data_IF_370527020363
#
_entry.id   IF_370527020363
#
_cell.length_a   1.000
_cell.length_b   1.000
_cell.length_c   1.000
_cell.angle_alpha   90.00
_cell.angle_beta   90.00
_cell.angle_gamma   90.00
#
_symmetry.space_group_name_H-M   'P 1'
#
loop_
_entity.id
_entity.type
_entity.pdbx_description
1 polymer ?
2 polymer ?
3 water ?
#
# COMPACT_ATOMS: atom_id res chain seq x y z
N UNK A 1 1.68 -2.69 22.07
CA UNK A 1 0.21 -2.97 21.99
C UNK A 1 -0.14 -4.37 22.46
N UNK A 2 -1.36 -4.55 22.96
CA UNK A 2 -1.82 -5.86 23.44
C UNK A 2 -2.43 -6.65 22.28
N UNK A 3 -3.41 -6.02 21.62
CA UNK A 3 -4.09 -6.61 20.47
C UNK A 3 -3.76 -5.71 19.26
N UNK A 4 -4.51 -5.89 18.16
CA UNK A 4 -4.28 -5.11 16.96
C UNK A 4 -5.01 -3.77 17.05
N UNK A 5 -4.30 -2.68 16.78
CA UNK A 5 -4.91 -1.36 16.85
C UNK A 5 -6.01 -1.23 15.79
N UNK A 6 -6.90 -0.26 15.94
CA UNK A 6 -7.95 -0.09 14.95
C UNK A 6 -7.28 0.15 13.58
N UNK A 7 -6.20 0.93 13.62
CA UNK A 7 -5.44 1.26 12.42
C UNK A 7 -4.84 0.02 11.75
N UNK A 8 -4.32 -0.90 12.56
CA UNK A 8 -3.72 -2.10 12.00
C UNK A 8 -4.76 -3.02 11.36
N UNK A 9 -5.96 -3.02 11.92
CA UNK A 9 -7.04 -3.86 11.41
C UNK A 9 -7.44 -3.36 10.04
N UNK A 10 -7.64 -2.06 9.95
CA UNK A 10 -8.04 -1.43 8.72
C UNK A 10 -6.98 -1.56 7.63
N UNK A 11 -5.74 -1.20 7.95
CA UNK A 11 -4.68 -1.27 6.95
C UNK A 11 -4.52 -2.67 6.39
N UNK A 12 -4.70 -3.68 7.24
CA UNK A 12 -4.58 -5.06 6.81
C UNK A 12 -5.65 -5.34 5.77
N UNK A 13 -6.81 -4.78 6.03
CA UNK A 13 -7.96 -4.90 5.15
C UNK A 13 -7.66 -4.26 3.80
N UNK A 14 -7.29 -2.98 3.82
CA UNK A 14 -7.00 -2.24 2.60
C UNK A 14 -5.87 -2.82 1.76
N UNK A 15 -4.76 -3.11 2.40
CA UNK A 15 -3.61 -3.66 1.71
C UNK A 15 -3.95 -4.96 1.02
N UNK A 16 -4.83 -5.74 1.64
CA UNK A 16 -5.20 -7.03 1.07
C UNK A 16 -6.16 -6.88 -0.13
N UNK A 17 -6.77 -5.71 -0.27
CA UNK A 17 -7.70 -5.47 -1.37
C UNK A 17 -7.24 -4.41 -2.36
N UNK A 18 -6.07 -4.63 -2.95
CA UNK A 18 -5.51 -3.71 -3.93
C UNK A 18 -5.71 -4.26 -5.34
N UNK A 19 -6.18 -3.40 -6.24
CA UNK A 19 -6.38 -3.78 -7.64
C UNK A 19 -5.62 -2.76 -8.48
N UNK A 20 -4.30 -2.82 -8.37
CA UNK A 20 -3.40 -1.90 -9.05
C UNK A 20 -3.15 -2.10 -10.54
N UNK A 21 -2.91 -0.99 -11.26
CA UNK A 21 -2.65 -1.06 -12.70
C UNK A 21 -1.30 -1.75 -12.84
N UNK A 22 -0.97 -2.21 -14.04
CA UNK A 22 0.30 -2.87 -14.27
C UNK A 22 1.47 -1.93 -14.01
N UNK A 23 1.23 -0.62 -14.13
CA UNK A 23 2.27 0.38 -13.92
C UNK A 23 2.64 0.62 -12.45
N UNK A 24 1.92 0.00 -11.53
CA UNK A 24 2.21 0.23 -10.12
C UNK A 24 2.61 -1.01 -9.38
N UNK A 25 3.63 -0.89 -8.53
CA UNK A 25 4.04 -2.03 -7.76
C UNK A 25 4.32 -1.62 -6.32
N UNK A 26 3.73 -2.36 -5.39
CA UNK A 26 3.88 -2.07 -3.98
C UNK A 26 4.87 -3.07 -3.35
N UNK A 27 5.64 -2.59 -2.37
CA UNK A 27 6.60 -3.46 -1.70
C UNK A 27 6.75 -3.14 -0.22
N UNK A 28 6.98 -4.18 0.57
CA UNK A 28 7.15 -4.06 2.01
C UNK A 28 8.53 -4.58 2.40
N UNK A 29 9.29 -3.77 3.11
CA UNK A 29 10.62 -4.19 3.53
C UNK A 29 10.44 -5.25 4.60
N UNK A 30 9.39 -5.10 5.39
CA UNK A 30 9.09 -6.05 6.46
C UNK A 30 7.64 -6.53 6.38
N UNK A 31 7.44 -7.80 6.01
CA UNK A 31 6.10 -8.38 5.90
C UNK A 31 5.24 -8.16 7.14
N UNK A 32 5.89 -7.98 8.29
CA UNK A 32 5.15 -7.77 9.52
C UNK A 32 4.74 -6.33 9.74
N UNK A 33 5.36 -5.42 9.01
CA UNK A 33 5.02 -4.01 9.15
C UNK A 33 4.25 -3.52 7.93
N UNK A 34 2.93 -3.45 8.09
CA UNK A 34 2.03 -3.03 7.03
C UNK A 34 1.79 -1.53 7.08
N UNK A 35 2.50 -0.84 7.96
CA UNK A 35 2.31 0.59 8.11
C UNK A 35 3.37 1.38 7.33
N UNK A 36 4.35 0.68 6.77
CA UNK A 36 5.41 1.32 6.00
C UNK A 36 5.70 0.55 4.72
N UNK A 37 5.55 1.20 3.57
CA UNK A 37 5.79 0.52 2.33
C UNK A 37 6.05 1.48 1.19
N UNK A 38 6.57 0.95 0.10
CA UNK A 38 6.89 1.74 -1.06
C UNK A 38 5.99 1.37 -2.22
N UNK A 39 5.73 2.38 -3.05
CA UNK A 39 4.93 2.22 -4.24
C UNK A 39 5.84 2.69 -5.37
N UNK A 40 5.89 1.92 -6.46
CA UNK A 40 6.70 2.26 -7.61
C UNK A 40 5.79 2.44 -8.80
N UNK A 41 5.87 3.59 -9.45
CA UNK A 41 5.03 3.87 -10.60
C UNK A 41 5.88 4.07 -11.86
N UNK A 42 5.71 3.19 -12.84
CA UNK A 42 6.44 3.28 -14.11
C UNK A 42 5.41 3.54 -15.22
N UNK A 43 5.04 4.81 -15.44
CA UNK A 43 4.06 5.15 -16.46
C UNK A 43 4.40 4.55 -17.82
N UNK A 44 3.37 4.20 -18.58
CA UNK A 44 3.58 3.62 -19.91
C UNK A 44 2.84 4.46 -20.92
N UNK A 45 2.56 5.70 -20.54
CA UNK A 45 1.87 6.63 -21.42
C UNK A 45 1.82 7.98 -20.72
N UNK A 46 1.60 9.05 -21.49
CA UNK A 46 1.56 10.37 -20.91
C UNK A 46 2.95 10.95 -20.92
N UNK A 47 3.08 12.22 -20.51
CA UNK A 47 4.36 12.92 -20.46
C UNK A 47 5.48 12.19 -19.76
N UNK A 48 5.14 11.31 -18.82
CA UNK A 48 6.17 10.60 -18.04
C UNK A 48 6.41 9.16 -18.42
N UNK A 49 6.01 8.77 -19.61
CA UNK A 49 6.22 7.40 -20.07
C UNK A 49 7.70 7.06 -19.96
N UNK A 50 8.00 5.82 -19.56
CA UNK A 50 9.38 5.35 -19.42
C UNK A 50 10.05 5.76 -18.11
N UNK A 51 9.39 6.58 -17.32
CA UNK A 51 9.99 6.97 -16.06
C UNK A 51 9.67 6.04 -14.91
N UNK A 52 10.42 6.17 -13.83
CA UNK A 52 10.20 5.35 -12.65
C UNK A 52 10.12 6.25 -11.42
N UNK A 53 8.99 6.19 -10.73
CA UNK A 53 8.79 7.03 -9.56
C UNK A 53 8.41 6.27 -8.32
N UNK A 54 9.19 6.52 -7.26
CA UNK A 54 9.03 5.86 -5.99
C UNK A 54 8.40 6.75 -4.91
N UNK A 55 7.36 6.24 -4.27
CA UNK A 55 6.68 6.98 -3.21
C UNK A 55 6.74 6.13 -1.96
N UNK A 56 6.81 6.78 -0.82
CA UNK A 56 6.85 6.09 0.44
C UNK A 56 5.54 6.36 1.12
N UNK A 57 5.03 5.36 1.83
CA UNK A 57 3.79 5.48 2.56
C UNK A 57 4.11 5.23 4.03
N UNK A 58 3.45 5.98 4.90
CA UNK A 58 3.63 5.80 6.33
C UNK A 58 2.26 5.93 6.94
N UNK A 59 1.71 4.79 7.33
CA UNK A 59 0.38 4.76 7.92
C UNK A 59 0.44 4.99 9.43
N UNK A 60 -0.24 6.04 9.88
CA UNK A 60 -0.25 6.37 11.29
C UNK A 60 -1.34 5.66 12.08
N UNK A 61 -1.23 5.70 13.41
CA UNK A 61 -2.22 5.06 14.26
C UNK A 61 -3.58 5.73 14.18
N UNK A 62 -3.63 6.92 13.58
CA UNK A 62 -4.89 7.62 13.42
C UNK A 62 -5.64 7.22 12.16
N UNK A 63 -5.05 6.33 11.38
CA UNK A 63 -5.65 5.84 10.14
C UNK A 63 -6.83 4.94 10.53
N UNK A 64 -7.92 4.93 9.75
CA UNK A 64 -8.26 5.67 8.53
C UNK A 64 -8.83 7.04 8.79
N UNK A 65 -8.86 7.46 10.05
CA UNK A 65 -9.36 8.78 10.36
C UNK A 65 -8.37 9.74 9.71
N UNK A 66 -7.08 9.56 10.01
CA UNK A 66 -6.04 10.39 9.42
C UNK A 66 -5.50 9.75 8.15
N UNK A 67 -5.34 10.53 7.08
CA UNK A 67 -4.81 9.95 5.84
C UNK A 67 -3.36 9.58 6.05
N UNK A 68 -2.85 8.57 5.34
CA UNK A 68 -1.44 8.22 5.53
C UNK A 68 -0.55 9.32 4.96
N UNK A 69 0.73 9.32 5.34
CA UNK A 69 1.69 10.32 4.87
C UNK A 69 2.44 9.79 3.65
N UNK A 70 2.33 10.51 2.53
CA UNK A 70 2.97 10.09 1.30
C UNK A 70 3.94 11.12 0.74
N UNK A 71 5.11 10.66 0.28
CA UNK A 71 6.12 11.54 -0.30
C UNK A 71 6.77 10.88 -1.52
N UNK A 72 7.20 11.71 -2.46
CA UNK A 72 7.87 11.19 -3.65
C UNK A 72 9.36 11.23 -3.36
N UNK A 73 10.03 10.09 -3.53
CA UNK A 73 11.46 10.00 -3.26
C UNK A 73 12.30 10.16 -4.52
N UNK A 74 11.62 10.35 -5.64
CA UNK A 74 12.26 10.51 -6.93
C UNK A 74 12.11 11.96 -7.38
N UNK A 75 13.22 12.66 -7.56
CA UNK A 75 13.13 14.03 -8.02
C UNK A 75 12.45 13.98 -9.39
N UNK A 76 11.50 14.87 -9.60
CA UNK A 76 10.75 14.91 -10.84
C UNK A 76 10.22 16.32 -11.09
N UNK A 77 10.11 16.67 -12.37
CA UNK A 77 9.61 17.96 -12.82
C UNK A 77 8.11 17.74 -13.01
N UNK A 78 7.32 18.22 -12.05
CA UNK A 78 5.87 17.99 -12.07
C UNK A 78 5.16 19.09 -11.32
N UNK A 79 4.00 19.53 -11.81
CA UNK A 79 3.23 20.60 -11.14
C UNK A 79 2.84 20.28 -9.72
N UNK A 80 2.47 19.03 -9.49
CA UNK A 80 1.97 18.57 -8.20
C UNK A 80 2.95 17.95 -7.22
N UNK A 81 4.23 17.99 -7.55
CA UNK A 81 5.24 17.42 -6.65
C UNK A 81 6.37 18.41 -6.67
N UNK A 82 6.87 18.78 -5.49
CA UNK A 82 7.97 19.73 -5.42
C UNK A 82 9.32 19.05 -5.23
N UNK A 83 10.40 19.81 -5.36
CA UNK A 83 11.75 19.25 -5.24
C UNK A 83 11.99 18.56 -3.90
N UNK A 84 11.14 18.86 -2.92
CA UNK A 84 11.32 18.27 -1.61
C UNK A 84 10.60 16.91 -1.47
N UNK A 85 9.77 16.58 -2.47
CA UNK A 85 9.04 15.33 -2.42
C UNK A 85 7.58 15.42 -1.99
N UNK A 86 7.12 16.61 -1.61
CA UNK A 86 5.73 16.79 -1.18
C UNK A 86 4.80 16.55 -2.36
N UNK A 87 3.69 15.87 -2.09
CA UNK A 87 2.73 15.53 -3.14
C UNK A 87 1.38 16.17 -2.92
N UNK A 88 0.94 16.97 -3.86
CA UNK A 88 -0.35 17.60 -3.71
C UNK A 88 -1.46 16.74 -4.30
N UNK A 89 -2.01 15.85 -3.49
CA UNK A 89 -3.12 15.02 -3.95
C UNK A 89 -4.27 15.38 -3.02
N UNK A 90 -5.34 15.92 -3.60
CA UNK A 90 -6.52 16.35 -2.84
C UNK A 90 -6.95 15.37 -1.76
N UNK A 91 -7.22 14.13 -2.15
CA UNK A 91 -7.67 13.13 -1.20
C UNK A 91 -6.62 12.77 -0.16
N UNK A 92 -5.44 13.36 -0.27
CA UNK A 92 -4.38 13.06 0.67
C UNK A 92 -4.42 14.08 1.80
N UNK A 93 -5.10 15.19 1.57
CA UNK A 93 -5.21 16.24 2.58
C UNK A 93 -6.64 16.68 2.92
N UNK A 94 -7.13 17.72 2.27
CA UNK A 94 -8.48 18.21 2.59
C UNK A 94 -9.65 17.33 2.11
N UNK A 95 -9.42 16.50 1.09
CA UNK A 95 -10.49 15.65 0.57
C UNK A 95 -10.45 14.23 1.09
N UNK A 96 -9.65 13.98 2.12
CA UNK A 96 -9.57 12.64 2.68
C UNK A 96 -10.82 12.29 3.48
N UNK A 97 -11.26 11.04 3.31
CA UNK A 97 -12.44 10.53 4.02
C UNK A 97 -12.09 9.11 4.44
N UNK A 98 -12.37 8.74 5.70
CA UNK A 98 -12.09 7.40 6.26
C UNK A 98 -12.53 6.24 5.37
N UNK A 99 -13.44 6.53 4.45
CA UNK A 99 -13.95 5.50 3.55
C UNK A 99 -12.96 5.18 2.42
N UNK A 100 -12.01 6.09 2.18
CA UNK A 100 -11.00 5.89 1.13
C UNK A 100 -9.95 4.89 1.59
N UNK A 101 -9.29 4.26 0.63
CA UNK A 101 -8.27 3.26 0.92
C UNK A 101 -6.94 3.53 0.24
N UNK A 102 -5.97 2.67 0.53
CA UNK A 102 -4.65 2.80 -0.07
C UNK A 102 -4.83 2.68 -1.58
N UNK A 103 -5.76 1.83 -1.99
CA UNK A 103 -6.03 1.62 -3.41
C UNK A 103 -6.51 2.96 -3.98
N UNK A 104 -7.26 3.70 -3.17
CA UNK A 104 -7.78 5.01 -3.59
C UNK A 104 -6.60 5.94 -3.82
N UNK A 105 -5.70 6.00 -2.85
CA UNK A 105 -4.56 6.88 -2.98
C UNK A 105 -3.70 6.49 -4.17
N UNK A 106 -3.38 5.22 -4.29
CA UNK A 106 -2.55 4.77 -5.40
C UNK A 106 -3.12 5.24 -6.73
N UNK A 107 -4.41 5.04 -6.96
CA UNK A 107 -4.98 5.51 -8.22
C UNK A 107 -4.89 7.02 -8.33
N UNK A 108 -4.98 7.72 -7.21
CA UNK A 108 -4.86 9.16 -7.26
C UNK A 108 -3.45 9.52 -7.70
N UNK A 109 -2.46 8.87 -7.11
CA UNK A 109 -1.05 9.12 -7.44
C UNK A 109 -0.75 8.85 -8.91
N UNK A 110 -1.22 7.72 -9.43
CA UNK A 110 -0.94 7.39 -10.82
C UNK A 110 -1.63 8.36 -11.77
N UNK A 111 -2.76 8.93 -11.36
CA UNK A 111 -3.45 9.85 -12.24
C UNK A 111 -2.65 11.12 -12.42
N UNK A 112 -1.89 11.51 -11.39
CA UNK A 112 -1.08 12.73 -11.50
C UNK A 112 -0.10 12.65 -12.66
N UNK A 113 0.36 11.44 -13.01
CA UNK A 113 1.29 11.28 -14.13
C UNK A 113 0.58 11.19 -15.47
N UNK A 114 -0.72 10.93 -15.46
CA UNK A 114 -1.48 10.85 -16.69
C UNK A 114 -2.02 12.23 -17.02
N UNK A 115 -2.48 12.94 -15.98
CA UNK A 115 -3.02 14.27 -16.16
C UNK A 115 -2.54 15.24 -15.09
N UNK A 116 -1.31 15.77 -15.25
CA UNK A 116 -0.78 16.72 -14.26
C UNK A 116 -1.78 17.83 -14.11
N UNK A 117 -1.97 18.33 -12.89
CA UNK A 117 -2.92 19.40 -12.69
C UNK A 117 -2.27 20.76 -12.44
N UNK A 118 -2.41 21.69 -13.41
CA UNK A 118 -1.83 23.03 -13.31
C UNK A 118 -2.50 23.83 -12.19
N UNK A 119 -3.72 23.45 -11.84
CA UNK A 119 -4.43 24.15 -10.78
C UNK A 119 -3.82 23.70 -9.46
N UNK A 120 -3.60 24.65 -8.56
CA UNK A 120 -3.01 24.42 -7.25
C UNK A 120 -1.78 23.48 -7.25
N UNK A 121 -0.78 23.83 -8.06
CA UNK A 121 0.43 23.01 -8.14
C UNK A 121 1.44 23.43 -7.09
N UNK A 122 2.43 22.57 -6.84
CA UNK A 122 3.47 22.86 -5.87
C UNK A 122 4.67 23.44 -6.62
N UNK A 123 4.74 23.21 -7.92
CA UNK A 123 5.82 23.74 -8.74
C UNK A 123 5.13 24.64 -9.76
N UNK A 124 4.94 25.91 -9.40
CA UNK A 124 4.23 26.82 -10.30
C UNK A 124 4.87 26.93 -11.67
N UNK A 125 6.18 27.02 -11.71
CA UNK A 125 6.90 27.11 -12.98
C UNK A 125 6.45 25.97 -13.87
N UNK A 126 6.49 24.75 -13.33
CA UNK A 126 6.08 23.58 -14.08
C UNK A 126 4.63 23.73 -14.50
N UNK A 127 3.83 24.32 -13.62
CA UNK A 127 2.41 24.54 -13.92
C UNK A 127 2.26 25.46 -15.13
N UNK A 128 2.84 26.66 -15.03
CA UNK A 128 2.80 27.65 -16.11
C UNK A 128 3.14 26.98 -17.44
N UNK A 129 4.32 26.41 -17.52
CA UNK A 129 4.77 25.75 -18.73
C UNK A 129 3.75 24.73 -19.22
N UNK A 130 2.98 24.15 -18.30
CA UNK A 130 1.99 23.15 -18.71
C UNK A 130 0.81 23.76 -19.44
N UNK A 131 0.30 24.89 -18.94
CA UNK A 131 -0.84 25.55 -19.58
C UNK A 131 -0.38 26.42 -20.74
N UNK A 132 0.61 27.27 -20.48
CA UNK A 132 1.14 28.16 -21.50
C UNK A 132 1.70 27.37 -22.69
N UNK A 133 2.77 26.63 -22.48
CA UNK A 133 3.35 25.84 -23.57
C UNK A 133 3.30 24.34 -23.34
N UNK A 134 2.24 23.71 -23.83
CA UNK A 134 2.04 22.27 -23.67
C UNK A 134 3.32 21.49 -23.98
N UNK A 135 3.91 21.72 -25.14
CA UNK A 135 5.10 20.99 -25.58
C UNK A 135 6.43 21.31 -24.89
N UNK A 136 6.67 22.57 -24.56
CA UNK A 136 7.91 22.91 -23.89
C UNK A 136 7.94 22.04 -22.63
N UNK A 137 6.80 21.95 -21.98
CA UNK A 137 6.65 21.15 -20.78
C UNK A 137 7.08 19.72 -21.13
N UNK A 138 6.60 19.23 -22.26
CA UNK A 138 6.93 17.88 -22.70
C UNK A 138 8.42 17.67 -22.87
N UNK A 139 9.11 18.72 -23.32
CA UNK A 139 10.55 18.65 -23.51
C UNK A 139 11.25 18.70 -22.16
N UNK A 140 10.76 19.56 -21.28
CA UNK A 140 11.33 19.68 -19.96
C UNK A 140 11.25 18.33 -19.25
N UNK A 141 10.10 17.65 -19.39
CA UNK A 141 9.91 16.36 -18.76
C UNK A 141 10.98 15.39 -19.26
N UNK A 142 11.12 15.29 -20.58
CA UNK A 142 12.09 14.39 -21.20
C UNK A 142 13.52 14.60 -20.71
N UNK A 143 13.95 15.86 -20.73
CA UNK A 143 15.30 16.24 -20.33
C UNK A 143 15.52 15.95 -18.86
N UNK A 144 14.60 16.43 -18.03
CA UNK A 144 14.70 16.22 -16.61
C UNK A 144 14.67 14.74 -16.26
N UNK A 145 13.90 13.94 -17.00
CA UNK A 145 13.85 12.51 -16.70
C UNK A 145 15.16 11.83 -17.07
N UNK A 146 15.84 12.33 -18.09
CA UNK A 146 17.11 11.74 -18.49
C UNK A 146 18.19 12.21 -17.54
N UNK A 147 17.94 13.32 -16.87
CA UNK A 147 18.91 13.87 -15.96
C UNK A 147 19.40 15.11 -16.64
N UNK A 148 19.06 16.28 -16.09
CA UNK A 148 19.48 17.51 -16.70
C UNK A 148 18.97 18.75 -15.99
N UNK A 149 19.41 19.90 -16.49
CA UNK A 149 19.01 21.16 -15.90
C UNK A 149 17.83 21.78 -16.63
N UNK A 150 17.05 22.53 -15.86
CA UNK A 150 15.90 23.28 -16.33
C UNK A 150 16.17 24.51 -15.50
N UNK A 151 16.44 25.63 -16.17
CA UNK A 151 16.77 26.82 -15.44
C UNK A 151 18.07 26.45 -14.75
N UNK A 152 18.28 26.94 -13.52
CA UNK A 152 19.50 26.62 -12.79
C UNK A 152 19.24 25.38 -11.92
N UNK A 153 18.14 24.69 -12.18
CA UNK A 153 17.79 23.51 -11.38
C UNK A 153 18.10 22.17 -12.06
N UNK A 154 18.86 21.34 -11.36
CA UNK A 154 19.23 20.04 -11.88
C UNK A 154 18.29 18.94 -11.43
N UNK A 155 17.75 18.20 -12.39
CA UNK A 155 16.84 17.09 -12.10
C UNK A 155 17.56 15.78 -12.37
N UNK A 156 17.71 14.95 -11.34
CA UNK A 156 18.39 13.68 -11.50
C UNK A 156 17.61 12.72 -12.39
N UNK A 157 18.34 11.89 -13.13
CA UNK A 157 17.76 10.91 -14.05
C UNK A 157 16.80 9.96 -13.34
N UNK A 158 15.68 9.63 -13.96
CA UNK A 158 14.74 8.71 -13.31
C UNK A 158 14.03 7.77 -14.28
N UNK A 159 14.68 7.47 -15.41
CA UNK A 159 14.11 6.55 -16.38
C UNK A 159 14.12 5.15 -15.77
N UNK A 160 13.13 4.34 -16.10
CA UNK A 160 13.07 2.98 -15.58
C UNK A 160 14.25 2.17 -16.14
N UNK B 5 -17.92 -9.98 19.01
CA UNK B 5 -16.89 -10.85 19.64
C UNK B 5 -16.41 -11.88 18.62
N UNK B 6 -15.13 -12.35 18.74
CA UNK B 6 -14.54 -13.35 17.82
C UNK B 6 -15.18 -14.75 17.76
N UNK B 7 -15.37 -15.25 16.53
CA UNK B 7 -15.98 -16.55 16.30
C UNK B 7 -14.97 -17.62 16.69
N UNK B 8 -15.29 -18.36 17.75
CA UNK B 8 -14.40 -19.38 18.26
C UNK B 8 -14.08 -20.49 17.28
N UNK B 9 -12.81 -20.55 16.88
CA UNK B 9 -12.32 -21.57 15.96
C UNK B 9 -11.43 -22.57 16.68
N UNK B 10 -11.63 -23.86 16.41
CA UNK B 10 -10.87 -24.89 17.10
C UNK B 10 -10.02 -25.78 16.19
N UNK B 11 -8.70 -25.68 16.38
CA UNK B 11 -7.73 -26.48 15.63
C UNK B 11 -6.80 -27.12 16.64
N UNK B 12 -6.17 -28.21 16.25
CA UNK B 12 -5.22 -28.89 17.13
C UNK B 12 -3.86 -28.24 16.92
N UNK B 13 -3.12 -28.02 18.01
CA UNK B 13 -1.79 -27.40 18.02
C UNK B 13 -0.81 -27.86 16.95
N UNK B 14 -0.95 -29.09 16.48
CA UNK B 14 -0.05 -29.63 15.45
C UNK B 14 -0.36 -29.13 14.03
N UNK B 15 -1.63 -28.77 13.80
CA UNK B 15 -2.11 -28.29 12.50
C UNK B 15 -1.12 -27.32 11.85
N UNK B 16 -1.24 -27.19 10.54
CA UNK B 16 -0.38 -26.29 9.79
C UNK B 16 -1.21 -25.10 9.36
N UNK B 17 -0.53 -24.10 8.79
CA UNK B 17 -1.22 -22.91 8.35
C UNK B 17 -2.19 -23.23 7.22
N UNK B 18 -1.68 -23.87 6.17
CA UNK B 18 -2.52 -24.25 5.04
C UNK B 18 -3.89 -24.68 5.54
N UNK B 19 -3.89 -25.40 6.65
CA UNK B 19 -5.10 -25.92 7.28
C UNK B 19 -6.11 -24.83 7.64
N UNK B 20 -5.64 -23.79 8.31
CA UNK B 20 -6.52 -22.70 8.72
C UNK B 20 -6.98 -21.90 7.51
N UNK B 21 -6.09 -21.71 6.55
CA UNK B 21 -6.43 -20.97 5.35
C UNK B 21 -7.50 -21.72 4.59
N UNK B 22 -7.41 -23.06 4.59
CA UNK B 22 -8.38 -23.88 3.89
C UNK B 22 -9.75 -23.85 4.57
N UNK B 23 -9.78 -23.79 5.90
CA UNK B 23 -11.05 -23.71 6.61
C UNK B 23 -11.76 -22.45 6.15
N UNK B 24 -11.00 -21.36 6.11
CA UNK B 24 -11.52 -20.06 5.71
C UNK B 24 -11.93 -20.01 4.24
N UNK B 25 -11.21 -20.74 3.39
CA UNK B 25 -11.48 -20.77 1.96
C UNK B 25 -12.62 -21.69 1.56
N UNK B 26 -12.92 -22.69 2.40
CA UNK B 26 -13.98 -23.64 2.04
C UNK B 26 -15.26 -23.69 2.93
N UNK B 27 -15.20 -23.13 4.13
CA UNK B 27 -16.37 -23.12 4.99
C UNK B 27 -17.58 -22.48 4.29
N UNK B 28 -18.71 -23.20 4.34
CA UNK B 28 -19.94 -22.73 3.71
C UNK B 28 -20.56 -21.61 4.52
N UNK B 29 -20.05 -21.46 5.74
CA UNK B 29 -20.45 -20.39 6.64
C UNK B 29 -19.46 -19.24 6.48
N UNK B 30 -18.50 -19.38 5.56
CA UNK B 30 -17.52 -18.32 5.32
C UNK B 30 -17.03 -18.29 3.87
N UNK B 31 -16.06 -19.16 3.61
CA UNK B 31 -15.39 -19.28 2.34
C UNK B 31 -15.03 -17.95 1.71
N UNK B 32 -13.96 -17.38 2.24
CA UNK B 32 -13.44 -16.10 1.79
C UNK B 32 -12.54 -16.35 0.58
N UNK B 33 -12.55 -15.38 -0.33
CA UNK B 33 -11.78 -15.44 -1.57
C UNK B 33 -10.29 -15.63 -1.34
N UNK B 34 -9.63 -14.62 -0.76
CA UNK B 34 -8.18 -14.68 -0.50
C UNK B 34 -7.94 -13.93 0.82
N UNK B 35 -8.09 -14.63 1.95
CA UNK B 35 -7.91 -14.03 3.28
C UNK B 35 -6.47 -13.73 3.70
N UNK B 36 -6.31 -12.62 4.39
CA UNK B 36 -5.01 -12.19 4.90
C UNK B 36 -5.07 -12.41 6.39
N UNK B 37 -4.13 -13.18 6.94
CA UNK B 37 -4.15 -13.45 8.36
C UNK B 37 -2.94 -12.94 9.11
N UNK B 38 -3.21 -12.24 10.22
CA UNK B 38 -2.18 -11.70 11.08
C UNK B 38 -2.52 -12.04 12.53
N UNK B 39 -1.59 -11.75 13.42
CA UNK B 39 -1.77 -11.98 14.84
C UNK B 39 -0.69 -11.20 15.58
N UNK B 40 -0.92 -10.92 16.85
CA UNK B 40 0.06 -10.18 17.63
C UNK B 40 0.96 -11.17 18.39
N UNK B 41 2.25 -11.15 18.10
CA UNK B 41 3.18 -12.03 18.79
C UNK B 41 4.22 -11.23 19.55
N UNK B 42 4.25 -11.42 20.87
CA UNK B 42 5.17 -10.71 21.72
C UNK B 42 5.00 -9.21 21.57
N UNK B 43 3.75 -8.77 21.65
CA UNK B 43 3.42 -7.36 21.55
C UNK B 43 3.55 -6.69 20.19
N UNK B 44 3.94 -7.44 19.16
CA UNK B 44 4.10 -6.89 17.81
C UNK B 44 3.21 -7.66 16.83
N UNK B 45 2.95 -7.05 15.68
CA UNK B 45 2.12 -7.71 14.70
C UNK B 45 2.93 -8.63 13.80
N UNK B 46 2.41 -9.82 13.56
CA UNK B 46 3.09 -10.81 12.73
C UNK B 46 2.12 -11.22 11.62
N UNK B 47 2.50 -10.96 10.37
CA UNK B 47 1.65 -11.32 9.23
C UNK B 47 1.92 -12.77 8.89
N UNK B 48 0.95 -13.63 9.19
CA UNK B 48 1.07 -15.05 8.93
C UNK B 48 1.07 -15.33 7.44
N UNK B 49 0.04 -14.87 6.73
CA UNK B 49 -0.01 -15.08 5.29
C UNK B 49 -0.96 -14.13 4.56
N UNK B 50 -0.57 -13.75 3.35
CA UNK B 50 -1.36 -12.88 2.51
C UNK B 50 -0.91 -13.09 1.07
N UNK B 51 -1.84 -13.53 0.24
CA UNK B 51 -1.55 -13.84 -1.16
C UNK B 51 -1.67 -12.66 -2.11
N UNK B 52 -2.65 -11.82 -1.87
CA UNK B 52 -2.91 -10.68 -2.75
C UNK B 52 -1.67 -9.86 -3.10
N UNK B 53 -0.78 -9.63 -2.13
CA UNK B 53 0.43 -8.86 -2.41
C UNK B 53 1.65 -9.77 -2.46
N UNK B 54 2.24 -9.89 -3.65
CA UNK B 54 3.41 -10.74 -3.84
C UNK B 54 4.60 -10.42 -2.96
N UNK B 55 4.90 -9.14 -2.80
CA UNK B 55 6.03 -8.75 -1.96
C UNK B 55 5.92 -9.48 -0.64
N UNK B 56 4.69 -9.62 -0.16
CA UNK B 56 4.41 -10.28 1.11
C UNK B 56 4.22 -11.79 1.02
N UNK B 57 3.43 -12.24 0.05
CA UNK B 57 3.17 -13.67 -0.12
C UNK B 57 4.48 -14.44 -0.26
N UNK B 58 5.43 -13.88 -0.99
CA UNK B 58 6.72 -14.54 -1.19
C UNK B 58 7.48 -14.84 0.10
N UNK B 59 7.32 -14.00 1.11
CA UNK B 59 8.02 -14.22 2.37
C UNK B 59 7.16 -14.85 3.44
N UNK B 60 5.89 -15.09 3.13
CA UNK B 60 4.99 -15.69 4.11
C UNK B 60 4.49 -17.06 3.70
N UNK B 61 4.92 -17.51 2.51
CA UNK B 61 4.51 -18.82 1.99
C UNK B 61 5.00 -19.98 2.83
N UNK B 62 6.25 -19.92 3.32
CA UNK B 62 6.80 -20.99 4.14
C UNK B 62 5.92 -21.30 5.33
N UNK B 63 5.20 -20.29 5.83
CA UNK B 63 4.33 -20.45 6.99
C UNK B 63 3.16 -21.38 6.74
N UNK B 64 2.60 -21.35 5.53
CA UNK B 64 1.49 -22.23 5.20
C UNK B 64 1.96 -23.64 5.52
N UNK B 65 3.22 -23.90 5.17
CA UNK B 65 3.88 -25.19 5.37
C UNK B 65 4.36 -25.42 6.80
N UNK B 66 4.44 -24.36 7.60
CA UNK B 66 4.89 -24.50 8.99
C UNK B 66 3.82 -25.02 9.93
N UNK B 67 4.27 -25.53 11.06
CA UNK B 67 3.37 -26.07 12.08
C UNK B 67 2.71 -24.87 12.75
N UNK B 68 1.54 -25.07 13.34
CA UNK B 68 0.83 -23.97 13.98
C UNK B 68 1.56 -23.39 15.17
N UNK B 69 2.12 -24.23 16.05
CA UNK B 69 2.80 -23.68 17.21
C UNK B 69 4.25 -23.31 16.93
N UNK B 70 4.78 -23.72 15.78
CA UNK B 70 6.15 -23.36 15.42
C UNK B 70 6.08 -21.89 15.02
N UNK B 71 4.86 -21.36 15.05
CA UNK B 71 4.59 -19.97 14.72
C UNK B 71 4.50 -19.17 16.01
N UNK B 72 4.90 -19.79 17.12
CA UNK B 72 4.86 -19.14 18.41
C UNK B 72 3.42 -18.81 18.73
N UNK B 73 2.55 -19.28 17.85
CA UNK B 73 1.12 -19.07 18.00
C UNK B 73 0.60 -19.91 19.16
N UNK B 74 0.05 -19.23 20.18
CA UNK B 74 -0.52 -19.89 21.34
C UNK B 74 -1.97 -19.42 21.48
N UNK B 75 -2.76 -20.30 22.06
CA UNK B 75 -4.20 -20.13 22.17
C UNK B 75 -4.94 -19.09 22.99
N UNK B 76 -6.14 -18.79 22.49
CA UNK B 76 -7.03 -17.79 23.04
C UNK B 76 -6.69 -16.49 22.35
N UNK B 77 -5.61 -16.51 21.57
CA UNK B 77 -5.13 -15.33 20.86
C UNK B 77 -5.91 -15.04 19.59
N UNK B 78 -6.55 -13.87 19.58
CA UNK B 78 -7.38 -13.44 18.47
C UNK B 78 -6.64 -13.28 17.16
N UNK B 79 -7.11 -13.97 16.13
CA UNK B 79 -6.54 -13.85 14.81
C UNK B 79 -7.25 -12.69 14.12
N UNK B 80 -6.53 -12.00 13.25
CA UNK B 80 -7.12 -10.89 12.51
C UNK B 80 -7.16 -11.38 11.08
N UNK B 81 -8.37 -11.50 10.54
CA UNK B 81 -8.51 -11.94 9.17
C UNK B 81 -9.30 -10.94 8.37
N UNK B 82 -8.76 -10.59 7.21
CA UNK B 82 -9.41 -9.64 6.33
C UNK B 82 -9.51 -10.29 4.95
N UNK B 83 -10.66 -10.10 4.32
CA UNK B 83 -10.90 -10.65 3.00
C UNK B 83 -11.98 -9.83 2.30
N UNK B 84 -12.11 -10.01 1.00
CA UNK B 84 -13.13 -9.29 0.22
C UNK B 84 -14.50 -9.60 0.83
N UNK B 85 -14.61 -10.82 1.36
CA UNK B 85 -15.82 -11.33 2.00
C UNK B 85 -16.20 -10.56 3.26
N UNK B 86 -15.20 -10.03 3.95
CA UNK B 86 -15.41 -9.28 5.18
C UNK B 86 -15.49 -7.77 4.98
N UNK B 87 -16.60 -7.16 5.40
CA UNK B 87 -16.75 -5.71 5.27
C UNK B 87 -15.65 -5.04 6.09
N UNK B 88 -15.45 -5.58 7.29
CA UNK B 88 -14.43 -5.10 8.19
C UNK B 88 -13.57 -6.29 8.58
N UNK B 89 -12.42 -6.02 9.17
CA UNK B 89 -11.54 -7.10 9.59
C UNK B 89 -12.26 -7.82 10.72
N UNK B 90 -12.30 -9.15 10.67
CA UNK B 90 -12.96 -9.91 11.73
C UNK B 90 -11.94 -10.63 12.59
N UNK B 91 -12.23 -10.73 13.89
CA UNK B 91 -11.33 -11.41 14.81
C UNK B 91 -11.80 -12.82 15.15
N UNK B 92 -10.87 -13.76 15.07
CA UNK B 92 -11.14 -15.17 15.37
C UNK B 92 -10.43 -15.58 16.64
N UNK B 93 -11.18 -16.06 17.63
CA UNK B 93 -10.56 -16.50 18.88
C UNK B 93 -10.11 -17.96 18.67
N UNK B 94 -8.82 -18.13 18.46
CA UNK B 94 -8.22 -19.43 18.22
C UNK B 94 -8.48 -20.40 19.39
N UNK B 95 -8.63 -21.69 19.11
CA UNK B 95 -8.87 -22.65 20.17
C UNK B 95 -7.99 -23.89 20.25
N UNK B 96 -6.90 -23.65 20.97
CA UNK B 96 -5.82 -24.54 21.37
C UNK B 96 -5.41 -25.70 20.48
#
# INVERSE_FOLDING_TARGET
GSMASAAQLRIQKDINELNLPKTCDISFSDPDDLLNFKLVICPDEGFYKSGKFVFSFKVGQGYPHDPPKVKCETMVYHPNIDLEGNVCLNILREDWKPVLTINSIIYGLQYLFLEPNPEDPLNKEAAEVLQNNRRLFEQNVQRSMRGGYIGSTYFERCLK
GSSQLPQNIQFSPSAKLQEVLDYLTNSASLQMKSPAITATLEGKNRTLYMQSVTSIEERTRPNLSKTLKELGLVDGQELAVADVTTPQTVLFKLHFTS
#
